data_IF_195073215850
#
_entry.id   IF_195073215850
#
_cell.length_a   1.000
_cell.length_b   1.000
_cell.length_c   1.000
_cell.angle_alpha   90.00
_cell.angle_beta   90.00
_cell.angle_gamma   90.00
#
_symmetry.space_group_name_H-M   'P 1'
#
loop_
_entity.id
_entity.type
_entity.pdbx_description
1 polymer ?
#
# COMPACT_ATOMS: atom_id res chain seq x y z
N UNK A 1 -6.20 8.62 19.48
CA UNK A 1 -5.60 7.77 18.14
C UNK A 1 -4.89 5.82 19.03
N UNK A 2 -5.76 5.00 18.39
CA UNK A 2 -5.07 3.84 19.00
C UNK A 2 -4.27 3.30 17.74
N UNK A 3 -3.08 4.19 17.82
CA UNK A 3 -1.88 3.63 17.62
C UNK A 3 -0.91 2.58 18.19
N UNK A 4 -0.66 1.21 18.08
CA UNK A 4 -0.16 0.84 18.31
C UNK A 4 0.80 0.01 17.26
N UNK A 5 1.90 -0.48 18.22
CA UNK A 5 3.06 -1.32 17.28
C UNK A 5 3.92 -1.96 17.91
N UNK A 6 3.68 -3.48 17.44
CA UNK A 6 3.93 -4.50 18.18
C UNK A 6 5.61 -5.18 17.38
N UNK A 7 6.42 -5.69 17.69
CA UNK A 7 7.49 -6.49 17.72
C UNK A 7 7.63 -7.46 18.02
N UNK A 8 7.58 -8.79 17.11
CA UNK A 8 7.80 -10.08 17.17
C UNK A 8 9.53 -10.75 16.78
N UNK A 9 10.29 -10.67 17.71
CA UNK A 9 11.69 -11.48 17.61
C UNK A 9 11.75 -12.86 17.60
N UNK A 10 11.87 -13.69 16.74
CA UNK A 10 12.51 -15.44 16.09
C UNK A 10 13.82 -15.24 16.35
N UNK A 11 14.47 -16.39 16.48
CA UNK A 11 15.90 -16.43 16.39
C UNK A 11 16.36 -15.82 14.99
N UNK A 12 15.83 -15.71 13.99
CA UNK A 12 15.94 -16.04 12.15
C UNK A 12 15.32 -14.45 11.63
N UNK A 13 14.42 -14.01 12.71
CA UNK A 13 13.53 -13.37 11.79
C UNK A 13 13.04 -12.28 12.90
N UNK A 14 12.49 -11.13 12.22
CA UNK A 14 11.79 -9.95 12.95
C UNK A 14 10.33 -9.89 11.93
N UNK A 15 8.90 -9.74 13.09
CA UNK A 15 8.03 -9.73 12.42
C UNK A 15 7.25 -8.62 13.23
N UNK A 16 6.68 -7.16 12.44
CA UNK A 16 5.93 -6.40 13.08
C UNK A 16 4.63 -6.26 12.86
N UNK A 17 4.00 -5.62 13.66
CA UNK A 17 2.56 -5.20 13.62
C UNK A 17 2.45 -4.26 14.08
N UNK A 18 1.34 -3.27 12.78
CA UNK A 18 1.09 -2.15 13.56
C UNK A 18 -0.75 -2.09 13.15
N UNK A 19 -1.20 -1.64 14.59
CA UNK A 19 -2.65 -1.06 14.41
C UNK A 19 -2.67 0.32 13.70
N UNK A 20 -3.31 1.21 12.58
CA UNK A 20 -3.62 2.36 12.81
C UNK A 20 -4.64 2.70 11.90
N UNK A 21 -5.22 3.80 12.12
CA UNK A 21 -6.71 4.00 11.44
C UNK A 21 -6.53 3.65 9.89
N UNK A 22 -7.40 3.02 9.11
CA UNK A 22 -7.52 3.29 7.64
C UNK A 22 -7.72 4.76 6.53
N UNK A 23 -8.96 5.45 7.41
CA UNK A 23 -8.73 6.87 6.54
C UNK A 23 -8.16 7.67 7.90
N UNK A 24 -7.46 8.94 7.26
CA UNK A 24 -7.29 9.86 8.41
C UNK A 24 -7.85 11.38 7.55
N UNK A 25 -7.96 12.12 8.38
CA UNK A 25 -8.09 13.48 7.54
C UNK A 25 -6.98 14.18 7.32
N UNK A 26 -7.29 15.37 6.30
CA UNK A 26 -6.64 16.61 6.24
C UNK A 26 -6.59 17.70 6.44
N UNK A 27 -5.53 18.28 6.48
CA UNK A 27 -5.94 20.15 6.63
C UNK A 27 -6.46 20.89 6.74
N UNK A 28 -7.73 20.49 5.64
CA UNK A 28 -8.92 20.84 5.77
C UNK A 28 -10.12 20.01 6.52
N UNK A 29 -10.03 19.06 7.23
CA UNK A 29 -10.74 18.25 7.58
C UNK A 29 -11.21 16.54 6.85
N UNK A 30 -10.90 16.98 5.74
CA UNK A 30 -11.39 15.53 4.46
C UNK A 30 -10.75 14.43 4.61
N UNK A 31 -11.83 13.66 4.53
CA UNK A 31 -11.29 12.06 4.47
C UNK A 31 -10.21 11.31 3.51
N UNK A 32 -8.94 11.04 3.94
CA UNK A 32 -8.13 10.47 3.05
C UNK A 32 -7.71 9.16 3.37
N UNK A 33 -7.47 8.57 2.26
CA UNK A 33 -6.69 7.29 2.27
C UNK A 33 -5.72 7.35 2.20
N UNK A 34 -5.29 7.24 3.21
CA UNK A 34 -3.31 7.83 3.76
C UNK A 34 -3.10 5.99 4.66
N UNK A 35 -3.23 4.79 3.91
CA UNK A 35 -3.00 3.99 4.15
C UNK A 35 -2.61 2.77 3.11
N UNK A 36 -1.77 1.67 3.37
CA UNK A 36 -1.56 0.64 2.23
C UNK A 36 -2.32 -0.82 2.09
N UNK A 37 -3.65 -0.65 2.72
CA UNK A 37 -4.28 -2.16 2.92
C UNK A 37 -4.77 -2.86 1.23
N UNK A 38 -4.96 -1.92 0.36
CA UNK A 38 -4.80 -2.44 -1.05
C UNK A 38 -3.98 -2.91 -1.88
N UNK A 39 -2.63 -2.69 -1.06
CA UNK A 39 -0.64 -2.94 -1.62
C UNK A 39 -0.54 -4.27 -0.62
N UNK A 40 -0.77 -4.12 0.40
CA UNK A 40 -0.22 -5.36 1.45
C UNK A 40 -1.43 -6.22 2.20
N UNK A 41 -1.96 -6.54 1.27
CA UNK A 41 -2.89 -7.58 1.20
C UNK A 41 -2.85 -9.07 0.24
N UNK A 42 -2.93 -10.53 0.68
CA UNK A 42 -2.62 -11.08 -0.45
C UNK A 42 -2.96 -10.87 -1.84
N UNK A 43 -4.38 -10.39 -1.84
CA UNK A 43 -4.97 -10.52 -2.94
C UNK A 43 -4.59 -9.18 -3.97
N UNK A 44 -3.57 -8.45 -3.36
CA UNK A 44 -2.65 -7.91 -4.57
C UNK A 44 -1.08 -8.72 -5.32
N UNK A 45 -1.58 -10.01 -4.28
CA UNK A 45 -0.34 -10.73 -5.17
C UNK A 45 -1.19 -11.20 -6.69
N UNK A 46 -0.04 -11.26 -8.00
CA UNK A 46 -0.57 -12.56 -8.67
C UNK A 46 -0.81 -13.24 -9.03
N UNK A 47 -1.92 -14.45 -8.75
CA UNK A 47 -2.43 -15.11 -8.82
C UNK A 47 -1.05 -16.82 -8.43
N UNK A 48 -0.41 -16.82 -9.10
CA UNK A 48 0.81 -17.74 -9.08
C UNK A 48 1.60 -17.99 -8.05
N UNK A 49 1.96 -16.30 -7.90
CA UNK A 49 2.81 -15.62 -6.61
C UNK A 49 2.34 -15.85 -5.19
N UNK A 50 0.83 -15.64 -5.35
CA UNK A 50 -0.10 -16.08 -4.13
C UNK A 50 -0.09 -17.68 -3.78
N UNK A 51 -0.71 -18.26 -4.79
CA UNK A 51 0.03 -20.01 -4.87
C UNK A 51 1.12 -20.43 -4.01
N UNK A 52 2.37 -20.20 -4.72
CA UNK A 52 3.82 -20.42 -4.42
C UNK A 52 3.84 -20.07 -2.93
N UNK A 53 3.18 -18.81 -2.42
CA UNK A 53 4.25 -18.23 -1.13
C UNK A 53 2.78 -18.80 -0.40
N UNK A 54 1.61 -19.57 -0.53
CA UNK A 54 0.58 -20.75 0.65
C UNK A 54 1.17 -22.01 1.12
N UNK A 55 1.91 -22.36 -0.72
CA UNK A 55 2.80 -23.68 0.01
C UNK A 55 3.91 -23.37 0.76
N UNK A 56 4.61 -22.01 0.94
CA UNK A 56 5.88 -22.42 1.81
C UNK A 56 5.33 -22.35 2.92
N UNK A 57 4.74 -21.05 3.49
CA UNK A 57 4.21 -20.45 4.91
C UNK A 57 2.70 -20.14 5.16
N UNK A 58 2.17 -20.24 6.52
CA UNK A 58 0.78 -20.04 6.26
C UNK A 58 0.71 -18.33 6.20
N UNK A 59 -0.88 -17.80 5.73
CA UNK A 59 -0.89 -16.77 5.32
C UNK A 59 -0.60 -15.38 6.22
N UNK A 60 -0.67 -16.00 7.76
CA UNK A 60 -0.25 -14.71 8.69
C UNK A 60 1.06 -14.30 8.59
N UNK A 61 1.72 -15.47 8.12
CA UNK A 61 3.05 -15.10 7.90
C UNK A 61 3.72 -14.74 6.38
N UNK A 62 2.90 -13.99 5.93
CA UNK A 62 3.47 -13.55 4.70
C UNK A 62 3.96 -12.67 4.76
N UNK A 63 5.02 -11.69 3.69
CA UNK A 63 5.97 -10.61 4.25
C UNK A 63 4.97 -9.80 4.29
N UNK A 64 4.07 -9.90 3.89
CA UNK A 64 3.19 -8.06 3.79
C UNK A 64 1.42 -8.55 4.21
N UNK A 65 0.61 -8.68 4.82
CA UNK A 65 -0.71 -9.15 5.33
C UNK A 65 -1.31 -8.15 5.89
N UNK A 66 -2.48 -7.72 6.07
CA UNK A 66 -3.36 -6.60 6.85
C UNK A 66 -4.77 -7.38 6.89
N UNK A 67 -4.99 -6.57 8.19
CA UNK A 67 -6.58 -7.26 8.80
C UNK A 67 -7.45 -5.97 9.20
N UNK A 68 -8.57 -6.22 9.30
CA UNK A 68 -9.23 -5.09 10.39
C UNK A 68 -8.64 -4.76 11.89
N UNK A 69 -8.96 -3.41 12.83
CA UNK A 69 -7.80 -3.19 13.47
C UNK A 69 -8.38 -4.43 14.74
N UNK A 70 -9.55 -4.95 14.95
CA UNK A 70 -9.83 -6.29 15.47
C UNK A 70 -8.87 -7.76 14.94
N UNK A 71 -8.31 -7.18 13.98
CA UNK A 71 -8.13 -8.68 13.43
C UNK A 71 -8.55 -9.51 12.94
N UNK A 72 -9.72 -9.28 12.14
CA UNK A 72 -10.36 -10.08 11.70
C UNK A 72 -10.22 -9.92 9.85
N UNK A 73 -10.21 -10.66 9.08
CA UNK A 73 -10.03 -10.67 7.64
C UNK A 73 -10.76 -9.35 6.95
N UNK A 74 -9.76 -8.83 6.05
CA UNK A 74 -10.72 -8.14 5.10
C UNK A 74 -11.23 -8.65 4.16
N UNK A 75 -12.43 -8.44 3.81
CA UNK A 75 -12.88 -9.06 2.45
C UNK A 75 -12.35 -8.57 1.42
N UNK A 76 -11.88 -9.46 0.20
CA UNK A 76 -11.47 -9.29 -0.97
C UNK A 76 -12.03 -8.04 -1.88
N UNK A 77 -13.42 -8.50 -1.89
CA UNK A 77 -14.34 -7.61 -2.53
C UNK A 77 -14.29 -6.06 -1.81
N UNK A 78 -13.85 -5.53 -0.90
CA UNK A 78 -13.84 -4.29 -0.30
C UNK A 78 -12.26 -3.89 -0.81
N UNK A 79 -11.39 -4.56 -1.24
CA UNK A 79 -9.62 -4.13 -1.70
C UNK A 79 -10.01 -4.03 -2.96
N UNK A 80 -10.61 -5.14 -3.87
CA UNK A 80 -10.90 -4.86 -4.96
C UNK A 80 -11.69 -3.64 -5.49
N UNK A 81 -12.77 -3.39 -4.95
CA UNK A 81 -13.21 -2.08 -4.80
C UNK A 81 -12.46 -0.57 -4.66
N UNK A 82 -11.61 -0.85 -3.76
CA UNK A 82 -10.57 0.51 -3.61
C UNK A 82 -9.56 0.34 -4.66
N UNK A 83 -9.20 -0.81 -5.30
CA UNK A 83 -8.19 -0.52 -6.17
C UNK A 83 -8.93 -0.17 -7.59
N UNK A 84 -10.27 -0.69 -7.88
CA UNK A 84 -11.33 -0.11 -8.50
C UNK A 84 -11.65 1.62 -8.74
N UNK A 85 -11.61 1.72 -7.46
CA UNK A 85 -11.76 3.49 -7.23
C UNK A 85 -10.48 4.50 -7.45
N UNK A 86 -9.17 3.55 -6.89
CA UNK A 86 -7.77 4.26 -7.29
C UNK A 86 -7.52 4.35 -8.56
N UNK A 87 -8.13 3.45 -9.29
CA UNK A 87 -7.64 2.89 -10.78
C UNK A 87 -8.64 4.28 -11.67
N UNK A 88 -9.91 4.62 -11.32
CA UNK A 88 -10.67 5.38 -11.99
C UNK A 88 -10.29 7.03 -11.69
N UNK A 89 -9.43 7.36 -10.39
CA UNK A 89 -9.00 8.35 -10.22
C UNK A 89 -7.43 8.76 -10.70
N UNK A 90 -7.32 7.55 -11.02
CA UNK A 90 -5.62 7.90 -11.77
C UNK A 90 -5.41 8.59 -12.80
N UNK A 91 -4.63 9.46 -12.33
CA UNK A 91 -4.20 10.36 -13.45
C UNK A 91 -2.58 10.03 -14.38
N UNK A 92 -2.16 10.16 -15.37
CA UNK A 92 -0.72 10.01 -15.73
C UNK A 92 -0.71 10.67 -16.67
N UNK A 93 0.80 11.54 -16.44
CA UNK A 93 1.06 12.64 -17.65
C UNK A 93 2.52 11.79 -17.96
N UNK A 94 3.09 12.09 -19.62
CA UNK A 94 4.04 11.86 -19.87
C UNK A 94 4.91 12.93 -19.79
N UNK A 95 5.96 11.72 -18.82
CA UNK A 95 7.31 13.20 -18.12
C UNK A 95 8.22 13.59 -19.73
N UNK A 96 8.52 14.89 -19.63
CA UNK A 96 9.10 15.50 -20.47
C UNK A 96 10.84 16.10 -19.64
N UNK A 97 11.87 16.13 -19.96
CA UNK A 97 12.91 16.64 -19.52
C UNK A 97 12.74 18.07 -18.67
N UNK A 98 12.79 18.71 -17.84
CA UNK A 98 12.34 19.81 -17.04
C UNK A 98 11.48 19.75 -16.77
N UNK A 99 10.32 18.36 -16.80
CA UNK A 99 8.75 18.69 -15.57
C UNK A 99 8.95 18.49 -14.48
N UNK A 100 8.45 19.33 -13.40
CA UNK A 100 8.41 19.07 -11.89
C UNK A 100 7.23 18.68 -11.71
N UNK A 101 7.11 17.66 -11.34
CA UNK A 101 5.42 17.37 -10.03
C UNK A 101 5.98 17.59 -8.57
N UNK A 102 4.99 18.31 -8.18
CA UNK A 102 4.52 18.88 -6.76
C UNK A 102 3.27 17.74 -6.48
N UNK A 103 3.42 17.31 -4.83
CA UNK A 103 2.02 16.83 -4.89
C UNK A 103 2.07 16.74 -3.45
N UNK A 104 0.98 17.12 -2.93
CA UNK A 104 0.85 16.49 -1.29
C UNK A 104 0.68 14.69 -1.13
N UNK A 105 1.47 14.55 -0.27
CA UNK A 105 1.87 13.08 -0.07
C UNK A 105 0.41 12.61 0.39
N UNK A 106 0.24 13.50 2.03
CA UNK A 106 -0.68 12.99 2.40
C UNK A 106 -2.22 12.77 1.85
N UNK A 107 -2.41 13.53 0.28
CA UNK A 107 -3.74 13.74 -0.39
C UNK A 107 -3.81 12.71 -1.41
N UNK A 108 -2.01 12.43 -2.29
CA UNK A 108 -1.99 11.64 -3.53
C UNK A 108 -1.12 10.49 -2.80
N UNK A 109 -2.03 8.99 -3.54
CA UNK A 109 -1.28 7.90 -3.56
C UNK A 109 -0.36 8.24 -4.97
N UNK A 110 0.65 7.81 -5.14
CA UNK A 110 1.20 7.69 -6.86
C UNK A 110 2.58 6.81 -6.46
N UNK A 111 2.55 6.26 -7.68
CA UNK A 111 3.41 5.12 -8.12
C UNK A 111 3.58 5.34 -9.68
N UNK A 112 3.95 4.10 -10.54
CA UNK A 112 4.82 4.16 -11.95
C UNK A 112 3.73 3.40 -12.82
N UNK A 113 4.25 3.47 -14.04
CA UNK A 113 3.99 2.53 -15.13
C UNK A 113 5.51 1.61 -15.61
N UNK A 114 5.23 0.38 -16.17
CA UNK A 114 6.17 -0.11 -16.58
C UNK A 114 6.80 1.22 -17.37
N UNK A 115 8.30 0.66 -17.83
CA UNK A 115 9.03 1.39 -18.74
C UNK A 115 10.11 0.78 -19.20
N UNK A 116 10.79 1.20 -20.59
CA UNK A 116 11.85 0.92 -21.15
C UNK A 116 12.76 1.59 -21.10
N UNK A 117 14.02 1.25 -21.76
CA UNK A 117 15.00 2.17 -21.74
C UNK A 117 15.43 3.02 -20.66
N UNK A 118 16.54 4.54 -20.75
CA UNK A 118 16.85 5.25 -19.94
C UNK A 118 15.99 6.13 -19.64
N UNK A 119 15.80 6.08 -18.42
CA UNK A 119 14.88 6.98 -18.01
C UNK A 119 15.25 7.48 -16.31
N UNK A 120 15.84 8.80 -15.89
CA UNK A 120 16.22 9.25 -14.56
C UNK A 120 14.97 10.09 -13.79
N UNK A 121 14.46 9.82 -13.09
CA UNK A 121 13.59 11.16 -12.21
C UNK A 121 14.18 10.94 -10.84
N UNK A 122 14.07 12.62 -10.44
CA UNK A 122 15.07 12.47 -9.10
C UNK A 122 13.21 13.12 -8.23
N UNK A 123 14.11 13.15 -6.99
CA UNK A 123 12.95 12.76 -5.65
C UNK A 123 13.50 13.80 -4.37
N UNK A 124 12.55 14.88 -4.31
CA UNK A 124 13.02 15.46 -2.90
C UNK A 124 11.62 15.07 -1.71
N UNK A 125 11.76 14.71 -1.12
CA UNK A 125 10.72 14.70 0.21
C UNK A 125 11.20 15.83 1.49
N UNK A 126 10.01 16.28 1.52
CA UNK A 126 9.74 17.28 2.66
C UNK A 126 9.17 16.56 4.01
#
# INVERSE_FOLDING_TARGET
>A
DNHSEQFHHCKVSLRTERTCPAVRRDSKGEKVWFNHAHLFHPSDLAPGVRQGMEQLVPVELFPKNCYFGDRTPIPEDYLSHVRDTMRKCKFAFSWKQGDLLLLNNFEVCHGRHAFSGHRKILVSMK
#
